data_IF_115279693045
#
_entry.id   IF_115279693045
#
_cell.length_a   1.000
_cell.length_b   1.000
_cell.length_c   1.000
_cell.angle_alpha   90.00
_cell.angle_beta   90.00
_cell.angle_gamma   90.00
#
_symmetry.space_group_name_H-M   'P 1'
#
loop_
_entity.id
_entity.type
_entity.pdbx_description
1 polymer ?
#
# COMPACT_ATOMS: atom_id res chain seq x y z
N UNK A 1 52.08 39.70 3.65
CA UNK A 1 51.58 37.94 4.04
C UNK A 1 50.24 37.99 4.49
N UNK A 2 49.69 38.74 4.47
CA UNK A 2 48.20 38.92 5.28
C UNK A 2 47.50 38.92 3.72
N UNK A 3 47.43 39.34 2.71
CA UNK A 3 46.35 39.20 1.73
C UNK A 3 46.73 37.59 1.21
N UNK A 4 47.35 36.64 0.99
CA UNK A 4 47.31 35.37 0.67
C UNK A 4 46.69 35.00 1.58
N UNK A 5 46.51 34.96 2.58
CA UNK A 5 45.24 34.24 3.72
C UNK A 5 44.48 34.43 3.91
N UNK A 6 43.92 35.35 3.26
CA UNK A 6 42.40 36.25 2.94
C UNK A 6 41.98 35.24 1.81
N UNK A 7 42.54 35.16 0.15
CA UNK A 7 42.56 34.14 -0.54
C UNK A 7 42.18 32.75 -0.39
N UNK A 8 42.75 32.26 0.60
CA UNK A 8 42.92 31.12 1.36
C UNK A 8 41.43 30.98 1.90
N UNK A 9 40.80 32.02 2.78
CA UNK A 9 40.28 31.66 3.36
C UNK A 9 38.80 31.81 2.51
N UNK A 10 38.68 32.87 1.10
CA UNK A 10 38.03 32.86 0.45
C UNK A 10 37.66 31.78 -0.67
N UNK A 11 38.91 31.22 -1.19
CA UNK A 11 38.59 30.13 -1.54
C UNK A 11 37.80 28.39 -0.47
N UNK A 12 38.73 28.58 0.15
CA UNK A 12 37.96 27.64 1.63
C UNK A 12 36.27 27.77 1.48
N UNK A 13 35.77 28.77 1.33
CA UNK A 13 34.50 29.44 1.54
C UNK A 13 33.71 29.57 0.29
N UNK A 14 34.09 29.34 -0.88
CA UNK A 14 33.53 28.78 -1.88
C UNK A 14 33.65 27.51 -2.33
N UNK A 15 34.99 26.50 -1.97
CA UNK A 15 34.46 25.40 -1.98
C UNK A 15 33.53 24.48 -1.25
N UNK A 16 33.19 25.02 0.00
CA UNK A 16 32.14 24.69 1.06
C UNK A 16 30.89 24.97 -0.02
N UNK A 17 30.58 25.72 -0.33
CA UNK A 17 29.21 26.47 -0.42
C UNK A 17 28.72 25.04 -1.67
N UNK A 18 29.85 25.05 -2.43
CA UNK A 18 29.41 23.97 -3.70
C UNK A 18 28.82 22.41 -3.28
N UNK A 19 29.84 22.40 -1.95
CA UNK A 19 29.12 20.90 -1.44
C UNK A 19 27.86 20.62 -0.69
N UNK A 20 27.34 21.97 -0.87
CA UNK A 20 25.67 21.62 -0.11
C UNK A 20 24.54 21.77 -0.86
N UNK A 21 25.04 21.39 -2.75
CA UNK A 21 23.91 20.93 -3.33
C UNK A 21 23.35 20.35 -3.64
N UNK A 22 23.26 18.94 -2.50
CA UNK A 22 23.21 17.60 -3.22
C UNK A 22 22.18 16.86 -2.68
N UNK A 23 21.15 17.71 -1.86
CA UNK A 23 19.72 16.90 -1.69
C UNK A 23 18.82 17.03 -2.73
N UNK A 24 19.31 15.72 -4.08
CA UNK A 24 18.67 15.40 -4.50
C UNK A 24 17.58 14.59 -3.39
N UNK A 25 15.85 15.51 -3.68
CA UNK A 25 14.76 14.86 -3.19
C UNK A 25 14.40 13.73 -3.93
N UNK A 26 15.26 12.32 -3.45
CA UNK A 26 14.31 11.20 -3.79
C UNK A 26 13.48 10.67 -3.43
N UNK A 27 12.42 11.00 -4.18
CA UNK A 27 11.08 10.86 -3.86
C UNK A 27 10.39 9.37 -4.44
N UNK A 28 10.38 8.27 -3.46
CA UNK A 28 10.37 6.86 -3.59
C UNK A 28 8.75 6.58 -3.82
N UNK A 29 8.20 7.90 -4.92
CA UNK A 29 6.61 7.67 -4.80
C UNK A 29 6.25 7.39 -6.08
N UNK A 30 7.10 7.35 -7.09
CA UNK A 30 6.53 6.41 -8.21
C UNK A 30 6.70 5.51 -8.30
N UNK A 31 5.57 4.29 -8.43
CA UNK A 31 5.82 2.84 -8.49
C UNK A 31 5.23 3.04 -10.15
N UNK A 32 6.67 2.07 -10.64
CA UNK A 32 7.00 2.27 -11.99
C UNK A 32 5.77 1.63 -12.76
N UNK A 33 5.08 2.58 -13.29
CA UNK A 33 3.62 2.02 -13.93
C UNK A 33 4.13 2.43 -15.64
N UNK A 34 4.10 1.58 -16.24
CA UNK A 34 4.17 2.33 -18.15
C UNK A 34 3.55 3.53 -18.63
N UNK A 35 4.74 4.33 -19.04
CA UNK A 35 4.14 5.88 -19.51
C UNK A 35 3.55 6.03 -20.20
N UNK A 36 2.17 4.96 -21.07
CA UNK A 36 1.21 4.43 -21.64
C UNK A 36 0.11 4.30 -20.71
N UNK A 37 0.16 3.61 -20.05
CA UNK A 37 -1.19 3.65 -18.35
C UNK A 37 -1.08 5.15 -18.17
N UNK A 38 -2.43 5.90 -18.19
CA UNK A 38 -2.76 6.85 -18.43
C UNK A 38 -4.09 6.83 -17.60
N UNK A 39 -5.06 5.95 -17.47
CA UNK A 39 -6.22 5.51 -16.25
C UNK A 39 -6.44 4.74 -15.88
N UNK A 40 -7.03 4.30 -14.61
CA UNK A 40 -7.25 3.11 -13.97
C UNK A 40 -8.72 3.36 -13.11
N UNK A 41 -9.49 2.19 -13.52
CA UNK A 41 -11.05 1.80 -13.00
C UNK A 41 -10.81 1.20 -11.85
N UNK A 42 -11.03 1.33 -10.14
CA UNK A 42 -11.39 0.42 -9.47
C UNK A 42 -12.42 0.31 -8.99
N UNK A 43 -13.12 -0.45 -9.32
CA UNK A 43 -14.63 -0.98 -9.68
C UNK A 43 -14.92 -1.39 -7.95
N UNK A 44 -14.12 -1.19 -6.98
CA UNK A 44 -14.35 -1.37 -5.52
C UNK A 44 -14.17 -3.56 -5.28
N UNK A 45 -14.23 -3.61 -4.02
CA UNK A 45 -13.99 -4.98 -3.61
C UNK A 45 -15.48 -5.45 -3.26
N UNK A 46 -15.56 -6.94 -3.40
CA UNK A 46 -16.82 -7.66 -2.88
C UNK A 46 -16.10 -8.64 -2.18
N UNK A 47 -17.40 -8.92 -1.18
CA UNK A 47 -17.46 -10.24 -0.40
C UNK A 47 -17.64 -11.34 -0.58
N UNK A 48 -16.98 -12.15 -0.44
CA UNK A 48 -16.92 -13.62 -1.24
C UNK A 48 -16.55 -14.18 0.40
N UNK A 49 -16.22 -13.85 1.64
CA UNK A 49 -16.03 -14.69 2.55
C UNK A 49 -17.58 -14.73 3.52
N UNK A 50 -17.71 -15.80 4.51
CA UNK A 50 -18.65 -16.16 5.29
C UNK A 50 -19.11 -14.80 5.61
N UNK A 51 -17.81 -14.12 6.55
CA UNK A 51 -18.16 -12.93 7.44
C UNK A 51 -17.25 -11.66 7.07
N UNK A 52 -17.36 -10.84 7.09
CA UNK A 52 -16.27 -9.61 7.27
C UNK A 52 -17.31 -8.47 7.88
N UNK A 53 -16.00 -7.74 8.45
CA UNK A 53 -16.20 -6.34 9.31
C UNK A 53 -16.63 -5.37 8.22
N UNK A 54 -18.35 -4.57 8.31
CA UNK A 54 -18.85 -3.96 7.48
C UNK A 54 -18.21 -2.83 6.99
N UNK A 55 -16.76 -2.23 8.04
CA UNK A 55 -16.55 -1.32 7.69
C UNK A 55 -15.31 -1.33 6.84
N UNK A 56 -14.68 -2.47 6.90
CA UNK A 56 -13.41 -2.95 5.91
C UNK A 56 -13.12 -2.70 4.48
N UNK A 57 -14.46 -2.93 3.74
CA UNK A 57 -14.42 -3.07 2.32
C UNK A 57 -14.50 -1.40 1.94
N UNK A 58 -15.18 -0.64 2.37
CA UNK A 58 -15.51 0.87 2.07
C UNK A 58 -14.11 1.50 2.50
N UNK A 59 -13.75 1.71 3.44
CA UNK A 59 -12.27 1.99 3.79
C UNK A 59 -11.43 1.59 2.70
N UNK A 60 -11.14 0.20 2.72
CA UNK A 60 -10.17 -0.18 1.82
C UNK A 60 -9.82 -0.28 0.02
N UNK A 61 -11.71 0.17 0.30
CA UNK A 61 -11.58 1.20 -1.58
C UNK A 61 -11.14 2.58 -1.59
N UNK A 62 -11.60 2.84 -0.19
CA UNK A 62 -11.34 4.27 -0.47
C UNK A 62 -9.60 4.51 0.14
N UNK A 63 -9.38 3.99 0.89
CA UNK A 63 -7.88 4.12 0.94
C UNK A 63 -6.94 3.75 -0.22
N UNK A 64 -7.51 3.00 -0.71
CA UNK A 64 -6.44 1.89 -2.18
C UNK A 64 -6.56 3.10 -3.14
N UNK A 65 -7.75 4.05 -3.25
CA UNK A 65 -7.92 4.80 -4.37
C UNK A 65 -7.43 6.08 -4.36
N UNK A 66 -7.02 6.74 -2.62
CA UNK A 66 -6.01 7.69 -2.26
C UNK A 66 -4.89 7.24 -2.48
N UNK A 67 -4.51 6.05 -2.13
CA UNK A 67 -2.90 5.79 -2.23
C UNK A 67 -2.55 5.53 -3.99
N UNK A 68 -3.42 4.93 -4.78
CA UNK A 68 -3.51 5.07 -6.38
C UNK A 68 -3.14 6.62 -6.55
N UNK A 69 -4.07 7.80 -6.75
CA UNK A 69 -4.02 8.76 -6.94
C UNK A 69 -2.90 9.52 -6.33
N UNK A 70 -2.54 9.20 -5.08
CA UNK A 70 -0.81 10.11 -4.25
C UNK A 70 0.06 9.41 -4.92
N UNK A 71 0.43 8.35 -5.39
CA UNK A 71 1.89 7.36 -5.64
C UNK A 71 1.93 7.32 -7.36
N UNK A 72 1.06 7.89 -8.02
CA UNK A 72 0.59 7.42 -9.27
C UNK A 72 0.60 8.45 -10.20
N UNK A 73 0.70 8.70 -11.25
CA UNK A 73 0.22 9.59 -12.24
C UNK A 73 -1.04 9.44 -12.87
N UNK A 74 -1.71 8.03 -12.71
CA UNK A 74 -2.81 7.51 -13.13
C UNK A 74 -4.11 8.42 -13.23
N UNK A 75 -4.72 8.79 -13.74
CA UNK A 75 -6.15 9.47 -13.44
C UNK A 75 -7.47 7.95 -12.97
N UNK A 76 -8.00 8.37 -12.15
CA UNK A 76 -9.02 7.49 -11.85
C UNK A 76 -10.33 8.06 -12.39
N UNK A 77 -10.89 6.60 -12.88
CA UNK A 77 -11.97 6.58 -13.78
C UNK A 77 -13.27 5.77 -13.65
N UNK A 78 -14.25 6.06 -14.25
CA UNK A 78 -15.20 5.08 -14.29
C UNK A 78 -15.53 4.49 -15.03
N UNK A 79 -15.16 5.12 -16.39
CA UNK A 79 -15.01 4.40 -17.48
C UNK A 79 -14.52 2.98 -18.11
N UNK A 80 -15.48 1.70 -18.74
CA UNK A 80 -15.00 0.89 -19.46
C UNK A 80 -13.58 0.61 -20.25
N UNK A 81 -13.61 1.79 -20.76
CA UNK A 81 -12.42 1.92 -21.70
C UNK A 81 -11.03 2.15 -21.00
N UNK A 82 -10.82 2.32 -19.68
CA UNK A 82 -9.84 2.31 -18.51
C UNK A 82 -8.78 1.43 -19.56
N UNK A 83 -7.19 2.45 -18.95
CA UNK A 83 -6.30 1.27 -19.22
C UNK A 83 -6.25 0.71 -18.20
N UNK A 84 -6.21 0.70 -17.32
CA UNK A 84 -6.10 -0.52 -16.05
C UNK A 84 -7.58 -0.71 -15.73
N UNK A 85 -8.18 -1.45 -15.42
CA UNK A 85 -9.22 -2.35 -15.05
C UNK A 85 -8.97 -2.98 -13.63
N UNK A 86 -9.46 -2.84 -12.09
CA UNK A 86 -8.90 -3.64 -11.44
C UNK A 86 -10.10 -3.84 -10.55
N UNK A 87 -10.04 -5.21 -10.39
CA UNK A 87 -11.52 -5.94 -9.45
C UNK A 87 -10.95 -6.71 -8.37
N UNK A 88 -11.40 -7.18 -7.17
CA UNK A 88 -11.08 -8.01 -6.12
C UNK A 88 -12.47 -8.42 -5.43
N UNK A 89 -12.21 -8.98 -4.24
CA UNK A 89 -12.79 -9.44 -3.35
C UNK A 89 -12.03 -9.78 -1.91
N UNK A 90 -12.76 -9.95 -1.16
CA UNK A 90 -12.55 -10.62 0.53
C UNK A 90 -12.36 -11.90 0.10
N UNK A 91 -11.68 -12.49 0.14
CA UNK A 91 -11.59 -14.22 -0.22
C UNK A 91 -11.73 -15.40 1.32
N UNK A 92 -11.29 -14.48 2.07
CA UNK A 92 -10.97 -15.15 3.53
C UNK A 92 -11.47 -13.99 4.64
N UNK A 93 -12.14 -14.49 5.81
CA UNK A 93 -11.81 -13.61 6.97
C UNK A 93 -12.57 -14.13 8.17
N UNK A 94 -11.66 -14.98 9.26
CA UNK A 94 -11.64 -15.39 10.00
C UNK A 94 -10.73 -15.68 10.95
N UNK A 95 -11.06 -16.09 12.00
CA UNK A 95 -10.28 -16.15 13.13
C UNK A 95 -10.15 -17.67 13.50
N UNK A 96 -8.55 -17.68 13.86
CA UNK A 96 -8.22 -19.20 14.86
C UNK A 96 -7.55 -18.62 15.48
N UNK A 97 -7.22 -19.72 16.41
CA UNK A 97 -6.52 -20.01 17.88
C UNK A 97 -4.84 -19.75 17.70
N UNK A 98 -4.19 -18.88 17.89
CA UNK A 98 -2.89 -18.82 17.69
C UNK A 98 -2.08 -20.09 18.31
N UNK A 99 -1.28 -21.17 18.48
CA UNK A 99 -1.19 -22.24 19.28
C UNK A 99 -0.93 -22.06 20.67
N UNK A 100 -0.67 -22.38 21.37
CA UNK A 100 0.04 -22.51 22.74
C UNK A 100 1.51 -22.74 22.99
N UNK A 101 2.31 -21.36 23.29
CA UNK A 101 3.28 -21.15 23.32
C UNK A 101 3.16 -20.75 25.00
N UNK A 102 4.35 -21.96 25.73
CA UNK A 102 4.86 -21.66 26.94
C UNK A 102 4.53 -20.56 27.64
N UNK A 103 3.30 -20.20 28.93
CA UNK A 103 3.33 -19.02 29.71
C UNK A 103 3.31 -17.79 28.86
N UNK A 104 2.94 -17.44 27.84
CA UNK A 104 2.11 -16.34 27.00
C UNK A 104 0.89 -16.16 27.03
N UNK A 105 0.19 -15.08 27.02
CA UNK A 105 -0.98 -14.64 26.82
C UNK A 105 -1.87 -15.85 25.79
N UNK A 106 -2.47 -16.58 25.66
CA UNK A 106 -3.05 -17.13 24.28
C UNK A 106 -3.52 -15.99 23.53
N UNK A 107 -3.12 -16.13 22.30
CA UNK A 107 -3.19 -14.86 21.14
C UNK A 107 -4.16 -15.71 19.89
N UNK A 108 -5.64 -15.12 20.01
CA UNK A 108 -6.30 -15.23 18.63
C UNK A 108 -5.42 -14.68 17.45
N UNK A 109 -5.66 -14.97 16.22
CA UNK A 109 -5.49 -14.52 15.12
C UNK A 109 -6.43 -14.50 14.21
N UNK A 110 -6.60 -13.03 13.54
CA UNK A 110 -7.79 -12.73 12.36
C UNK A 110 -6.63 -13.03 10.71
N UNK A 111 -7.33 -13.94 10.36
CA UNK A 111 -6.64 -13.95 8.87
C UNK A 111 -7.72 -13.57 7.54
N UNK A 112 -7.18 -12.50 7.13
CA UNK A 112 -7.59 -11.69 5.83
C UNK A 112 -6.79 -12.05 4.72
N UNK A 113 -7.33 -12.83 3.59
CA UNK A 113 -7.04 -13.08 2.17
C UNK A 113 -7.84 -11.85 1.11
N UNK A 114 -7.39 -10.84 0.76
CA UNK A 114 -8.06 -10.16 -0.48
C UNK A 114 -7.51 -10.73 -1.95
N UNK A 115 -8.20 -11.01 -2.86
CA UNK A 115 -7.96 -11.89 -4.14
C UNK A 115 -8.12 -10.00 -4.93
N UNK A 116 -7.15 -9.92 -5.80
CA UNK A 116 -6.96 -8.71 -6.93
C UNK A 116 -6.70 -9.24 -8.45
N UNK A 117 -7.75 -8.48 -8.98
CA UNK A 117 -7.29 -9.01 -10.61
C UNK A 117 -7.29 -7.35 -11.22
N UNK A 118 -5.55 -7.30 -11.70
CA UNK A 118 -5.21 -5.82 -12.77
C UNK A 118 -5.86 -6.65 -14.29
N UNK A 119 -6.75 -5.53 -15.20
CA UNK A 119 -6.46 -6.38 -16.26
C UNK A 119 -6.27 -5.01 -16.77
N UNK A 120 -5.35 -4.97 -17.72
CA UNK A 120 -4.41 -4.26 -18.84
C UNK A 120 -4.89 -3.94 -19.73
N UNK A 121 -6.09 -3.03 -20.37
CA UNK A 121 -6.95 -3.24 -21.82
C UNK A 121 -6.27 -2.56 -22.70
N UNK A 122 -4.93 -2.06 -22.62
CA UNK A 122 -4.00 -2.27 -23.86
C UNK A 122 -2.86 -2.77 -24.19
N UNK A 123 -2.65 -4.13 -23.50
CA UNK A 123 -2.32 -5.14 -23.88
C UNK A 123 -2.78 -6.34 -23.73
N UNK A 124 -4.05 -6.51 -23.19
CA UNK A 124 -4.99 -7.84 -22.78
C UNK A 124 -4.15 -8.39 -21.70
N UNK A 125 -3.32 -8.37 -21.01
CA UNK A 125 -2.72 -8.57 -20.31
C UNK A 125 -3.51 -8.68 -18.78
N UNK A 126 -3.72 -9.97 -18.18
CA UNK A 126 -4.27 -9.97 -16.83
C UNK A 126 -3.48 -10.82 -15.60
N UNK A 127 -3.11 -9.87 -14.71
CA UNK A 127 -2.61 -10.36 -13.54
C UNK A 127 -3.37 -10.39 -12.52
N UNK A 128 -3.62 -12.01 -11.54
CA UNK A 128 -4.06 -12.01 -10.45
C UNK A 128 -3.36 -12.02 -9.08
N UNK A 129 -4.04 -11.62 -8.20
CA UNK A 129 -2.77 -11.68 -7.16
C UNK A 129 -3.81 -11.93 -5.93
N UNK A 130 -3.36 -13.01 -4.80
CA UNK A 130 -3.88 -12.46 -3.62
C UNK A 130 -2.69 -12.24 -2.23
N UNK A 131 -3.55 -11.71 -1.38
CA UNK A 131 -2.82 -10.76 -0.47
C UNK A 131 -3.70 -11.41 1.02
N UNK A 132 -2.50 -11.73 1.57
CA UNK A 132 -2.88 -12.77 2.90
C UNK A 132 -2.29 -11.92 4.28
N UNK A 133 -3.06 -11.29 5.18
CA UNK A 133 -2.40 -10.97 6.43
C UNK A 133 -2.97 -11.57 7.30
N UNK A 134 -2.14 -11.31 8.67
CA UNK A 134 -2.83 -11.75 9.65
C UNK A 134 -2.58 -10.76 11.15
N UNK A 135 -3.24 -10.97 11.75
CA UNK A 135 -4.23 -9.45 12.57
C UNK A 135 -3.89 -10.53 14.43
N UNK A 136 -3.18 -10.59 14.77
CA UNK A 136 -2.90 -11.23 16.29
C UNK A 136 -3.96 -10.08 17.57
N UNK A 137 -4.48 -10.72 18.23
CA UNK A 137 -5.01 -10.03 19.52
C UNK A 137 -5.63 -11.23 20.77
N UNK A 138 -5.67 -10.65 21.61
CA UNK A 138 -5.71 -11.49 22.98
C UNK A 138 -6.65 -12.23 23.26
N UNK A 139 -6.45 -13.62 23.31
CA UNK A 139 -7.84 -14.91 23.15
C UNK A 139 -9.19 -14.44 24.43
N UNK A 140 -8.86 -13.60 25.26
CA UNK A 140 -9.42 -12.65 26.02
C UNK A 140 -10.12 -11.53 25.53
N UNK A 141 -10.10 -11.27 24.42
CA UNK A 141 -11.00 -10.41 23.34
C UNK A 141 -11.76 -10.95 22.62
N UNK A 142 -12.86 -10.25 22.46
CA UNK A 142 -13.96 -10.77 21.68
C UNK A 142 -13.70 -10.28 20.00
N UNK A 143 -13.97 -11.00 19.07
CA UNK A 143 -13.73 -10.37 17.44
C UNK A 143 -14.00 -9.29 17.55
N UNK A 144 -15.38 -8.80 17.57
CA UNK A 144 -15.32 -7.44 17.46
C UNK A 144 -14.98 -6.01 18.09
N UNK A 145 -14.69 -6.80 19.31
CA UNK A 145 -13.91 -5.64 20.25
C UNK A 145 -12.36 -5.97 19.65
N UNK A 146 -12.05 -6.77 19.01
CA UNK A 146 -10.70 -6.62 18.43
C UNK A 146 -10.64 -6.12 16.96
N UNK A 147 -11.70 -6.47 15.98
CA UNK A 147 -12.08 -5.55 15.12
C UNK A 147 -11.96 -4.09 14.83
N UNK A 148 -12.68 -3.59 15.79
CA UNK A 148 -12.63 -2.49 16.18
C UNK A 148 -11.17 -1.31 16.35
N UNK A 149 -10.46 -2.20 17.11
CA UNK A 149 -9.38 -1.98 17.09
C UNK A 149 -8.08 -2.16 16.13
N UNK A 150 -8.24 -3.11 15.41
CA UNK A 150 -7.46 -3.45 14.34
C UNK A 150 -7.70 -2.88 12.77
N UNK A 151 -9.30 -2.35 12.64
CA UNK A 151 -9.84 -1.81 11.57
C UNK A 151 -8.22 -0.59 10.73
N UNK A 152 -8.15 0.32 11.33
CA UNK A 152 -6.91 0.93 10.60
C UNK A 152 -6.03 0.22 10.66
N UNK A 153 -5.28 -0.53 11.54
CA UNK A 153 -4.09 -1.42 10.55
C UNK A 153 -4.26 -2.24 9.64
N UNK A 154 -5.25 -2.97 9.45
CA UNK A 154 -5.90 -3.77 8.66
C UNK A 154 -6.26 -3.25 7.10
N UNK A 155 -6.85 -1.97 6.88
CA UNK A 155 -6.96 -1.31 6.11
C UNK A 155 -5.23 -0.35 5.59
N UNK A 156 -4.69 -0.38 6.52
CA UNK A 156 -3.13 0.29 5.90
C UNK A 156 -2.43 -0.90 5.94
N UNK A 157 -2.33 -1.82 6.07
CA UNK A 157 -1.41 -2.83 5.74
C UNK A 157 -1.83 -3.26 4.15
N UNK A 158 -3.29 -4.00 4.05
CA UNK A 158 -3.98 -4.44 3.10
C UNK A 158 -3.83 -3.45 2.26
N UNK A 159 -4.36 -2.52 2.15
CA UNK A 159 -3.78 -1.14 1.14
C UNK A 159 -2.26 -1.05 0.61
N UNK A 160 -1.26 -1.55 1.40
CA UNK A 160 -0.15 -1.14 1.19
C UNK A 160 0.41 -2.17 0.27
N UNK A 161 0.35 -3.70 0.54
CA UNK A 161 0.21 -4.87 0.14
C UNK A 161 -0.19 -4.76 -1.36
N UNK A 162 -1.58 -4.74 -1.37
CA UNK A 162 -2.62 -4.52 -2.70
C UNK A 162 -1.74 -3.41 -3.70
N UNK A 163 -1.25 -2.69 -2.97
CA UNK A 163 -0.73 -1.78 -4.07
C UNK A 163 0.32 -1.75 -4.70
N UNK A 164 1.58 -2.79 -3.74
CA UNK A 164 2.59 -2.90 -4.50
C UNK A 164 2.70 -4.16 -5.32
N UNK A 165 1.32 -5.05 -4.83
CA UNK A 165 1.07 -6.00 -6.12
C UNK A 165 0.16 -5.63 -7.55
N UNK A 166 -0.16 -4.49 -7.27
CA UNK A 166 -1.11 -4.09 -8.44
C UNK A 166 0.27 -3.26 -9.45
N UNK A 167 1.24 -2.77 -8.54
CA UNK A 167 2.23 -2.00 -9.40
C UNK A 167 3.96 -2.60 -9.70
N UNK A 168 4.03 -3.69 -9.14
CA UNK A 168 5.67 -3.96 -8.71
C UNK A 168 6.04 -4.89 -9.66
N UNK A 169 5.21 -5.29 -10.62
CA UNK A 169 5.28 -6.11 -11.47
C UNK A 169 5.02 -6.05 -13.00
N UNK A 170 4.89 -4.48 -13.35
CA UNK A 170 4.85 -4.03 -14.80
C UNK A 170 6.06 -4.03 -15.38
#
# INVERSE_FOLDING_TARGET
MVINRIKYYFLSLILISFLSTGCGVYSFTDASVDPNIKTIKLEGFLNNASYVNPQLIPNLNDKLRQKIINQTKLTNTNSDEAHLIVTGYIAEYYPSTSGISNKQENMNRLTVTVHIDVNNTLTNEKKSHDVTRNFEFPASQSLQAAETRLLDEMIRSLTDDLFTRMFSTW
#
